data_IF_715025024403
#
_entry.id   IF_715025024403
#
_cell.length_a   1.000
_cell.length_b   1.000
_cell.length_c   1.000
_cell.angle_alpha   90.00
_cell.angle_beta   90.00
_cell.angle_gamma   90.00
#
_symmetry.space_group_name_H-M   'P 1'
#
loop_
_entity.id
_entity.type
_entity.pdbx_description
1 polymer ?
#
# COMPACT_ATOMS: atom_id res chain seq x y z
N UNK A 1 19.85 12.14 9.23
CA UNK A 1 20.45 11.43 10.44
C UNK A 1 19.45 12.41 11.49
N UNK A 2 19.27 13.99 11.42
CA UNK A 2 18.73 14.95 12.14
C UNK A 2 17.46 14.50 13.15
N UNK A 3 16.49 13.74 12.09
CA UNK A 3 15.22 12.95 13.53
C UNK A 3 16.22 12.30 14.46
N UNK A 4 16.64 11.47 14.44
CA UNK A 4 17.39 10.48 15.91
C UNK A 4 18.18 11.33 16.33
N UNK A 5 18.99 12.39 16.07
CA UNK A 5 20.49 13.29 16.89
C UNK A 5 19.07 14.16 17.75
N UNK A 6 18.20 14.65 16.98
CA UNK A 6 17.20 15.80 17.97
C UNK A 6 17.02 14.90 18.92
N UNK A 7 16.22 13.56 18.97
CA UNK A 7 15.84 12.98 19.32
C UNK A 7 16.69 12.34 20.45
N UNK A 8 17.88 12.23 20.44
CA UNK A 8 18.93 11.66 21.62
C UNK A 8 19.05 10.06 21.01
N UNK A 9 18.18 9.54 19.89
CA UNK A 9 18.10 7.83 20.00
C UNK A 9 19.77 7.92 18.95
N UNK A 10 20.45 7.03 19.39
CA UNK A 10 21.54 6.49 18.93
C UNK A 10 20.96 5.44 17.61
N UNK A 11 21.93 5.74 16.71
CA UNK A 11 21.46 5.19 15.62
C UNK A 11 21.52 3.36 15.35
N UNK A 12 22.93 3.39 16.37
CA UNK A 12 23.26 1.75 16.76
C UNK A 12 21.74 0.88 17.47
N UNK A 13 21.13 2.13 18.03
CA UNK A 13 19.98 0.94 18.55
C UNK A 13 18.55 0.62 17.60
N UNK A 14 18.76 0.87 16.61
CA UNK A 14 18.01 0.17 15.45
C UNK A 14 18.18 -1.21 15.47
N UNK A 15 17.25 -1.52 15.77
CA UNK A 15 17.24 -3.28 15.25
C UNK A 15 16.37 -3.97 14.13
N UNK A 16 15.45 -2.55 13.47
CA UNK A 16 14.57 -3.09 12.39
C UNK A 16 14.18 -2.25 11.52
N UNK A 17 13.94 -2.80 10.35
CA UNK A 17 13.78 -1.44 9.34
C UNK A 17 12.43 -2.35 8.36
N UNK A 18 11.04 -1.52 8.60
CA UNK A 18 9.90 -2.03 7.56
C UNK A 18 9.54 -1.22 6.72
N UNK A 19 9.60 -1.30 5.48
CA UNK A 19 9.02 -0.75 4.31
C UNK A 19 8.31 -1.07 3.08
N UNK A 20 7.81 -0.24 2.73
CA UNK A 20 7.18 -0.79 0.99
C UNK A 20 8.57 -1.89 0.14
N UNK A 21 7.85 -2.01 -0.36
CA UNK A 21 8.78 -3.45 -1.32
C UNK A 21 9.88 -2.65 -2.25
N UNK A 22 9.49 -1.50 -2.65
CA UNK A 22 10.01 -0.95 -3.49
C UNK A 22 12.02 -0.71 -3.30
N UNK A 23 12.21 -1.15 -4.56
CA UNK A 23 13.64 -1.49 -5.12
C UNK A 23 14.96 0.08 -4.54
N UNK A 24 14.33 0.99 -3.89
CA UNK A 24 14.77 2.21 -3.78
C UNK A 24 14.72 2.22 -2.11
N UNK A 25 13.64 1.32 -1.27
CA UNK A 25 14.02 0.83 -0.01
C UNK A 25 14.45 -0.80 0.31
N UNK A 26 14.23 -1.04 -0.49
CA UNK A 26 14.85 -2.58 -0.21
C UNK A 26 15.29 -3.79 -1.13
N UNK A 27 15.73 -2.74 -2.58
CA UNK A 27 16.65 -3.08 -3.46
C UNK A 27 17.85 -3.64 -2.99
N UNK A 28 18.74 -4.77 -3.91
CA UNK A 28 20.08 -5.36 -3.52
C UNK A 28 20.78 -4.07 -3.91
N UNK A 29 20.87 -3.41 -4.46
CA UNK A 29 21.94 -2.29 -4.66
C UNK A 29 21.22 -0.88 -4.64
N UNK A 30 22.10 -0.30 -4.01
CA UNK A 30 21.84 1.55 -3.85
C UNK A 30 20.11 1.76 -3.18
N UNK A 31 19.96 0.79 -2.33
CA UNK A 31 18.81 1.12 -1.77
C UNK A 31 18.77 1.61 -0.20
N UNK A 32 18.13 2.03 0.25
CA UNK A 32 18.35 2.11 2.01
C UNK A 32 18.50 1.51 2.77
N UNK A 33 17.94 -0.14 2.55
CA UNK A 33 18.60 -1.27 3.33
C UNK A 33 19.86 -1.59 2.86
N UNK A 34 20.29 -1.60 1.41
CA UNK A 34 21.63 -2.18 0.64
C UNK A 34 22.37 -0.70 2.14
N UNK A 35 22.50 0.42 2.32
CA UNK A 35 22.97 1.07 2.97
C UNK A 35 22.66 1.11 4.51
N UNK A 36 21.85 0.55 5.40
CA UNK A 36 21.26 0.29 6.58
C UNK A 36 22.56 -0.80 7.00
N UNK A 37 22.86 -2.06 6.16
CA UNK A 37 23.10 -3.37 6.53
C UNK A 37 24.51 -2.85 6.31
N UNK A 38 24.99 -1.71 5.75
CA UNK A 38 26.33 -1.45 5.66
C UNK A 38 27.16 -1.14 7.56
N UNK A 39 26.22 -0.38 8.05
CA UNK A 39 26.76 0.14 9.00
C UNK A 39 25.71 -0.75 10.62
N UNK A 40 24.92 -0.94 9.95
CA UNK A 40 23.83 -2.47 11.36
C UNK A 40 23.90 -3.68 10.27
N UNK A 41 25.10 -4.28 10.41
CA UNK A 41 25.06 -5.91 9.72
C UNK A 41 23.83 -6.49 10.14
N UNK A 42 22.91 -6.57 11.84
CA UNK A 42 22.40 -7.27 12.28
C UNK A 42 20.98 -7.05 12.09
N UNK A 43 20.34 -5.87 11.19
CA UNK A 43 19.42 -5.37 11.07
C UNK A 43 18.50 -6.20 10.36
N UNK A 44 16.99 -6.07 10.97
CA UNK A 44 15.64 -7.70 10.51
C UNK A 44 14.96 -6.50 9.79
N UNK A 45 15.17 -6.96 8.44
CA UNK A 45 14.24 -6.33 7.64
C UNK A 45 12.72 -6.78 7.28
N UNK A 46 12.19 -6.21 7.66
CA UNK A 46 10.54 -6.22 6.74
C UNK A 46 9.78 -5.59 6.13
N UNK A 47 9.59 -6.50 4.99
CA UNK A 47 8.60 -5.79 3.64
C UNK A 47 7.31 -5.63 3.83
N UNK A 48 6.60 -4.64 3.93
CA UNK A 48 5.47 -4.08 4.09
C UNK A 48 4.30 -5.27 4.00
N UNK A 49 3.67 -5.49 4.70
CA UNK A 49 2.63 -6.91 4.40
C UNK A 49 1.39 -6.34 3.72
N UNK A 50 0.86 -5.41 4.16
CA UNK A 50 -0.17 -4.09 2.92
C UNK A 50 0.15 -4.15 1.21
N UNK A 51 1.66 -4.00 1.47
CA UNK A 51 1.84 -3.53 0.32
C UNK A 51 1.84 -4.98 -0.44
N UNK A 52 2.32 -5.78 0.25
CA UNK A 52 2.22 -7.63 -0.51
C UNK A 52 1.26 -7.42 -0.63
N UNK A 53 0.33 -7.75 -0.10
CA UNK A 53 -1.42 -8.08 -0.40
C UNK A 53 -2.08 -7.49 -0.94
N UNK A 54 -1.78 -6.06 -1.27
CA UNK A 54 -2.33 -5.25 -2.76
C UNK A 54 -1.70 -5.61 -3.70
N UNK A 55 -0.51 -5.83 -3.90
CA UNK A 55 0.32 -6.32 -5.15
C UNK A 55 -0.36 -7.83 -5.24
N UNK A 56 -0.57 -8.73 -4.39
CA UNK A 56 -1.27 -10.08 -4.80
C UNK A 56 -2.77 -9.77 -5.10
N UNK A 57 -3.50 -9.10 -4.61
CA UNK A 57 -5.34 -8.18 -5.27
C UNK A 57 -4.81 -8.05 -6.24
N UNK A 58 -3.92 -6.90 -6.82
CA UNK A 58 -3.65 -6.44 -8.04
C UNK A 58 -3.77 -7.34 -9.46
N UNK A 59 -2.61 -8.18 -8.72
CA UNK A 59 -2.31 -9.07 -10.06
C UNK A 59 -3.49 -10.21 -10.39
N UNK A 60 -3.99 -10.68 -9.04
CA UNK A 60 -5.15 -11.36 -9.12
C UNK A 60 -6.32 -10.89 -9.77
N UNK A 61 -6.83 -9.45 -9.69
CA UNK A 61 -7.84 -8.54 -10.39
C UNK A 61 -7.36 -8.66 -11.93
N UNK A 62 -6.08 -8.95 -12.28
CA UNK A 62 -5.77 -8.80 -13.70
C UNK A 62 -6.93 -10.44 -14.46
N UNK A 63 -6.50 -11.35 -13.92
CA UNK A 63 -7.70 -12.75 -13.90
C UNK A 63 -9.14 -12.20 -14.06
N UNK A 64 -9.40 -11.58 -13.26
CA UNK A 64 -11.26 -11.40 -12.54
C UNK A 64 -11.59 -10.76 -14.27
N UNK A 65 -12.45 -11.04 -14.73
CA UNK A 65 -13.33 -10.52 -15.56
C UNK A 65 -13.54 -8.99 -15.71
N UNK A 66 -13.37 -8.77 -16.81
CA UNK A 66 -13.25 -6.61 -16.38
C UNK A 66 -14.47 -6.10 -15.85
N UNK A 67 -15.46 -6.39 -16.03
CA UNK A 67 -16.89 -5.86 -15.52
C UNK A 67 -16.94 -6.06 -14.06
N UNK A 68 -16.13 -7.07 -13.37
CA UNK A 68 -16.05 -7.16 -11.77
C UNK A 68 -15.63 -5.51 -11.40
N UNK A 69 -14.69 -5.51 -11.76
CA UNK A 69 -13.70 -4.08 -11.48
C UNK A 69 -14.71 -2.55 -11.97
N UNK A 70 -15.25 -2.85 -13.08
CA UNK A 70 -16.17 -1.69 -13.91
C UNK A 70 -17.17 -1.65 -12.34
N UNK A 71 -18.29 -2.69 -12.13
CA UNK A 71 -19.11 -2.99 -11.21
C UNK A 71 -18.65 -2.12 -10.32
N UNK A 72 -17.06 -2.53 -9.41
CA UNK A 72 -16.68 -1.99 -8.42
C UNK A 72 -16.61 -0.31 -7.97
N UNK A 73 -15.76 0.04 -9.59
CA UNK A 73 -15.54 1.40 -9.80
C UNK A 73 -16.71 2.17 -9.95
N UNK A 74 -17.86 1.68 -10.97
CA UNK A 74 -19.24 2.49 -10.52
C UNK A 74 -19.68 2.30 -9.28
N UNK A 75 -20.13 1.21 -8.60
CA UNK A 75 -20.64 1.85 -7.75
C UNK A 75 -19.75 2.51 -6.24
N UNK A 76 -18.54 2.49 -6.42
CA UNK A 76 -17.68 3.11 -5.42
C UNK A 76 -17.76 4.74 -5.96
N UNK A 77 -17.81 5.23 -7.26
CA UNK A 77 -17.92 6.66 -8.20
C UNK A 77 -19.27 7.08 -7.57
N UNK A 78 -20.63 6.39 -7.95
CA UNK A 78 -22.04 6.58 -7.31
C UNK A 78 -22.08 7.25 -6.14
N UNK A 79 -21.61 6.62 -5.09
CA UNK A 79 -21.42 6.93 -3.75
C UNK A 79 -20.28 7.74 -3.21
N UNK A 80 -19.19 8.30 -3.93
CA UNK A 80 -18.34 9.22 -3.83
C UNK A 80 -18.78 10.62 -4.18
N UNK A 81 -19.35 10.24 -5.57
CA UNK A 81 -19.46 11.88 -6.24
C UNK A 81 -21.14 12.25 -5.53
N UNK A 82 -21.54 12.01 -4.60
CA UNK A 82 -22.95 12.36 -4.00
C UNK A 82 -22.96 11.75 -2.56
N UNK A 83 -23.01 12.40 -1.87
CA UNK A 83 -23.50 12.36 -0.04
C UNK A 83 -24.81 12.05 0.07
N UNK A 84 -25.80 12.94 -1.13
CA UNK A 84 -26.97 12.94 -1.08
C UNK A 84 -27.55 11.52 -1.83
N UNK A 85 -26.93 10.95 -2.39
CA UNK A 85 -27.38 9.64 -3.16
C UNK A 85 -27.67 8.44 -2.19
N UNK A 86 -27.83 8.46 -0.49
CA UNK A 86 -28.50 6.96 0.24
C UNK A 86 -29.56 7.05 -0.30
N UNK A 87 -30.43 7.27 -0.87
CA UNK A 87 -31.45 6.23 -1.24
C UNK A 87 -31.19 5.30 -2.04
N UNK A 88 -31.68 4.47 -1.42
CA UNK A 88 -31.86 3.06 -1.71
C UNK A 88 -32.29 2.60 -2.90
N UNK A 89 -33.86 3.27 -3.53
CA UNK A 89 -34.26 3.13 -4.71
C UNK A 89 -33.75 3.65 -5.75
N UNK A 90 -32.86 4.71 -5.80
CA UNK A 90 -31.99 4.89 -6.98
C UNK A 90 -31.09 4.12 -7.08
N UNK A 91 -30.32 3.54 -6.00
CA UNK A 91 -29.26 2.77 -6.29
C UNK A 91 -29.56 1.34 -6.63
N UNK A 92 -30.84 0.71 -6.44
CA UNK A 92 -31.49 0.10 -7.33
C UNK A 92 -31.85 -0.04 -8.23
N UNK A 93 -31.97 1.33 -8.84
CA UNK A 93 -32.22 1.60 -10.31
C UNK A 93 -30.97 1.60 -10.79
N UNK A 94 -29.98 2.18 -10.23
CA UNK A 94 -28.57 2.02 -10.88
C UNK A 94 -28.07 0.84 -11.45
N UNK A 95 -28.42 0.01 -10.24
CA UNK A 95 -27.61 -1.46 -9.86
C UNK A 95 -28.49 -2.26 -11.48
N UNK A 96 -30.00 -1.88 -11.25
CA UNK A 96 -30.61 -2.56 -12.57
C UNK A 96 -30.58 -2.46 -14.26
N UNK A 97 -29.41 -1.24 -14.31
CA UNK A 97 -29.02 -0.33 -15.69
C UNK A 97 -27.53 -0.86 -15.64
N UNK A 98 -26.68 -1.47 -14.78
CA UNK A 98 -25.54 -1.53 -14.96
C UNK A 98 -25.01 -3.30 -15.54
#
# INVERSE_FOLDING_TARGET
>A
MDLFESNNIPFQNIIGFGSDGCNTMLGANNSVVSRLKLNLPGIIVQKCICHSLHLCASEACKVLPRHCEDLARNIFGYFKNSSKRHNLQNFRHFVQNL
#
